data_IF_171350684285
#
_entry.id   IF_171350684285
#
_cell.length_a   1.000
_cell.length_b   1.000
_cell.length_c   1.000
_cell.angle_alpha   90.00
_cell.angle_beta   90.00
_cell.angle_gamma   90.00
#
_symmetry.space_group_name_H-M   'P 1'
#
loop_
_entity.id
_entity.type
_entity.pdbx_description
1 polymer ?
#
# COMPACT_ATOMS: atom_id res chain seq x y z
N UNK A 1 15.18 -1.43 -13.41
CA UNK A 1 13.74 -0.78 -14.26
C UNK A 1 14.10 0.45 -14.63
N UNK A 2 14.88 0.51 -16.01
CA UNK A 2 15.06 1.72 -16.12
C UNK A 2 14.24 2.94 -16.58
N UNK A 3 12.55 2.64 -16.28
CA UNK A 3 11.93 3.71 -16.40
C UNK A 3 12.18 4.83 -15.52
N UNK A 4 12.19 4.45 -14.26
CA UNK A 4 12.46 5.43 -13.34
C UNK A 4 13.28 6.15 -13.21
N UNK A 5 14.26 5.91 -14.07
CA UNK A 5 16.03 6.52 -14.28
C UNK A 5 16.22 6.99 -15.94
N UNK A 6 15.47 6.68 -16.66
CA UNK A 6 15.55 7.10 -18.20
C UNK A 6 14.64 7.95 -18.53
N UNK A 7 13.30 7.92 -17.96
CA UNK A 7 12.21 8.37 -18.94
C UNK A 7 11.82 9.72 -18.44
N UNK A 8 10.65 10.52 -18.83
CA UNK A 8 10.36 11.65 -18.26
C UNK A 8 9.03 10.98 -17.13
N UNK A 9 9.06 12.29 -15.72
CA UNK A 9 8.02 11.66 -14.82
C UNK A 9 6.76 11.50 -15.42
N UNK A 10 6.67 12.22 -16.37
CA UNK A 10 4.96 12.03 -16.67
C UNK A 10 4.86 10.46 -17.91
N UNK A 11 6.19 10.00 -18.20
CA UNK A 11 5.76 8.61 -19.17
C UNK A 11 5.80 7.31 -17.64
N UNK A 12 7.37 7.76 -17.12
CA UNK A 12 6.89 7.15 -15.83
C UNK A 12 5.71 7.13 -14.89
N UNK A 13 5.20 7.95 -14.64
CA UNK A 13 3.88 8.09 -14.38
C UNK A 13 2.62 7.30 -14.67
N UNK A 14 2.57 7.56 -16.69
CA UNK A 14 1.59 6.84 -17.11
C UNK A 14 1.53 5.52 -16.91
N UNK A 15 3.45 4.96 -16.69
CA UNK A 15 3.47 3.84 -16.83
C UNK A 15 2.89 2.89 -15.94
N UNK A 16 3.54 3.43 -14.54
CA UNK A 16 3.00 2.95 -13.24
C UNK A 16 1.48 2.93 -12.94
N UNK A 17 0.98 3.97 -13.36
CA UNK A 17 -0.85 4.08 -13.26
C UNK A 17 -1.62 2.80 -14.17
N UNK A 18 -0.75 2.87 -15.43
CA UNK A 18 -1.44 1.51 -16.14
C UNK A 18 -0.99 -0.08 -15.89
N UNK A 19 0.45 0.02 -14.75
CA UNK A 19 0.82 -1.21 -13.90
C UNK A 19 -0.24 -1.21 -13.17
N UNK A 20 -0.71 -0.48 -12.31
CA UNK A 20 -1.62 -0.42 -11.11
C UNK A 20 -3.00 -0.63 -11.66
N UNK A 21 -3.77 -0.19 -12.61
CA UNK A 21 -4.89 -0.76 -13.57
C UNK A 21 -4.98 -2.25 -13.72
N UNK A 22 -3.69 -2.75 -14.59
CA UNK A 22 -4.06 -4.05 -14.95
C UNK A 22 -4.22 -4.67 -13.68
N UNK A 23 -3.14 -4.82 -12.92
CA UNK A 23 -3.42 -5.21 -10.82
C UNK A 23 -4.33 -4.98 -10.65
N UNK A 24 -5.22 -3.78 -10.41
CA UNK A 24 -6.62 -3.75 -10.39
C UNK A 24 -7.68 -4.46 -10.98
N UNK A 25 -7.37 -4.32 -12.24
CA UNK A 25 -8.41 -5.66 -13.24
C UNK A 25 -8.55 -7.06 -13.10
N UNK A 26 -6.72 -7.62 -12.45
CA UNK A 26 -6.72 -8.79 -12.53
C UNK A 26 -7.34 -9.51 -10.80
N UNK A 27 -7.12 -8.71 -9.95
CA UNK A 27 -7.79 -8.68 -8.97
C UNK A 27 -9.26 -8.59 -8.94
N UNK A 28 -9.91 -7.59 -9.81
CA UNK A 28 -11.59 -7.46 -9.62
C UNK A 28 -11.89 -8.99 -10.13
N UNK A 29 -10.86 -9.77 -11.27
CA UNK A 29 -11.35 -10.92 -11.98
C UNK A 29 -11.39 -12.35 -10.92
N UNK A 30 -10.48 -12.39 -10.44
CA UNK A 30 -10.16 -12.87 -9.02
C UNK A 30 -10.82 -13.03 -8.03
N UNK A 31 -11.67 -11.80 -7.71
CA UNK A 31 -12.66 -11.95 -6.34
C UNK A 31 -14.13 -11.21 -6.76
N UNK A 32 -14.21 -10.54 -7.96
CA UNK A 32 -15.58 -10.73 -7.98
C UNK A 32 -16.29 -10.91 -9.98
N UNK A 33 -15.04 -12.20 -9.90
CA UNK A 33 -15.11 -12.56 -11.65
C UNK A 33 -15.63 -11.66 -12.93
N UNK A 34 -15.24 -10.14 -12.69
CA UNK A 34 -15.41 -9.20 -13.42
C UNK A 34 -14.03 -8.72 -13.85
N UNK A 35 -14.54 -8.40 -14.99
CA UNK A 35 -12.64 -7.47 -16.24
C UNK A 35 -13.23 -6.81 -16.64
N UNK A 36 -12.77 -5.57 -17.24
CA UNK A 36 -12.79 -4.66 -18.05
C UNK A 36 -12.05 -4.70 -19.21
N UNK A 37 -11.99 -4.39 -20.64
CA UNK A 37 -11.69 -5.00 -21.53
C UNK A 37 -10.37 -4.33 -21.80
N UNK A 38 -8.98 -4.36 -22.55
CA UNK A 38 -7.96 -4.04 -22.37
C UNK A 38 -7.68 -2.22 -23.03
N UNK A 39 -8.78 -2.12 -24.11
CA UNK A 39 -8.26 -0.79 -24.45
C UNK A 39 -9.12 0.08 -23.00
N UNK A 40 -10.01 -0.14 -23.09
CA UNK A 40 -10.71 0.79 -21.83
C UNK A 40 -9.65 0.96 -20.73
N UNK A 41 -8.86 0.00 -20.22
CA UNK A 41 -7.54 0.04 -18.94
C UNK A 41 -6.93 1.33 -19.39
N UNK A 42 -6.24 1.02 -20.87
CA UNK A 42 -5.84 2.01 -21.66
C UNK A 42 -5.76 3.15 -21.48
N UNK A 43 -7.19 3.46 -21.60
CA UNK A 43 -8.07 5.25 -21.70
C UNK A 43 -8.23 5.25 -20.00
N UNK A 44 -8.35 4.53 -19.22
CA UNK A 44 -8.52 4.84 -17.80
C UNK A 44 -7.38 4.90 -17.11
N UNK A 45 -6.29 4.50 -17.30
CA UNK A 45 -5.03 5.16 -16.78
C UNK A 45 -4.32 6.22 -17.12
N UNK A 46 -4.91 6.46 -18.46
CA UNK A 46 -4.26 7.76 -18.58
C UNK A 46 -5.00 9.30 -18.37
N UNK A 47 -6.82 8.59 -18.17
CA UNK A 47 -7.51 9.81 -17.06
C UNK A 47 -7.06 9.71 -16.17
N UNK A 48 -7.15 8.14 -15.11
CA UNK A 48 -6.26 8.62 -13.67
C UNK A 48 -5.05 9.20 -13.14
N UNK A 49 -4.09 9.00 -14.57
CA UNK A 49 -3.04 9.87 -14.82
C UNK A 49 -2.91 11.66 -14.46
N UNK A 50 -4.20 11.84 -15.47
CA UNK A 50 -4.53 13.11 -15.79
C UNK A 50 -5.13 13.84 -14.62
N UNK A 51 -5.84 13.61 -13.93
CA UNK A 51 -6.46 13.44 -12.98
C UNK A 51 -5.84 13.62 -11.69
N UNK A 52 -4.99 12.78 -11.32
CA UNK A 52 -3.87 13.08 -10.32
C UNK A 52 -3.02 14.19 -10.72
N UNK A 53 -2.39 14.02 -11.85
CA UNK A 53 -1.35 15.23 -11.98
C UNK A 53 -2.36 16.55 -11.72
N UNK A 54 -3.31 16.74 -12.04
CA UNK A 54 -3.99 18.47 -11.96
C UNK A 54 -4.29 18.70 -10.79
N UNK A 55 -4.80 17.69 -9.98
CA UNK A 55 -4.40 17.91 -8.48
C UNK A 55 -3.35 18.17 -7.51
N UNK A 56 -2.12 18.13 -8.01
CA UNK A 56 -0.89 17.88 -8.26
C UNK A 56 -0.04 19.77 -7.73
N UNK A 57 -0.88 19.68 -9.32
CA UNK A 57 -0.53 21.02 -9.81
C UNK A 57 -1.28 22.01 -9.23
N UNK A 58 -2.81 22.03 -8.89
CA UNK A 58 -3.65 22.62 -7.96
C UNK A 58 -3.35 23.38 -6.42
N UNK A 59 -2.82 22.34 -5.97
CA UNK A 59 -2.31 22.65 -4.72
C UNK A 59 -0.89 22.95 -4.39
N UNK A 60 -0.08 23.11 -5.69
CA UNK A 60 1.08 24.06 -5.72
C UNK A 60 0.85 25.11 -6.21
N UNK A 61 -0.38 25.51 -6.97
CA UNK A 61 -0.40 27.28 -6.96
C UNK A 61 -1.59 28.57 -5.86
N UNK A 62 -1.60 27.69 -5.05
CA UNK A 62 -2.32 28.24 -3.99
C UNK A 62 -1.64 28.91 -2.69
N UNK A 63 -0.74 30.10 -2.44
CA UNK A 63 -0.13 30.81 -1.35
C UNK A 63 -1.31 31.18 -0.33
N UNK A 64 -1.71 29.39 0.71
CA UNK A 64 -1.82 29.79 1.84
C UNK A 64 -0.09 29.82 2.57
N UNK A 65 -0.58 30.30 3.85
CA UNK A 65 0.80 30.17 4.82
C UNK A 65 0.44 28.98 5.64
N UNK A 66 -0.37 27.91 5.18
CA UNK A 66 -0.17 26.65 6.02
C UNK A 66 0.21 25.99 4.92
N UNK A 67 1.61 25.85 4.51
CA UNK A 67 2.52 24.80 4.31
C UNK A 67 2.73 24.43 6.19
N UNK A 68 1.58 23.64 6.32
CA UNK A 68 2.04 22.53 7.02
C UNK A 68 2.74 21.70 5.92
N UNK A 69 4.05 21.60 5.97
CA UNK A 69 4.41 20.34 5.76
C UNK A 69 3.45 19.24 5.75
N UNK A 70 2.86 19.32 4.94
CA UNK A 70 2.69 17.51 4.37
C UNK A 70 4.27 16.89 4.02
N UNK A 71 4.95 17.07 5.58
CA UNK A 71 6.32 15.74 5.33
C UNK A 71 5.55 14.56 4.86
N UNK A 72 5.99 15.05 3.54
CA UNK A 72 5.76 12.98 2.96
C UNK A 72 5.89 12.16 3.80
N UNK A 73 5.92 11.46 4.55
CA UNK A 73 5.68 10.48 5.15
C UNK A 73 6.08 9.20 4.05
N UNK A 74 7.37 9.54 3.47
CA UNK A 74 7.96 8.91 2.87
C UNK A 74 8.77 7.78 4.19
N UNK A 75 8.19 6.83 3.82
CA UNK A 75 9.04 5.59 4.72
C UNK A 75 10.26 5.48 4.54
N UNK A 76 10.69 5.75 5.58
CA UNK A 76 11.74 5.79 6.29
C UNK A 76 12.14 4.42 6.45
N UNK A 77 13.86 4.22 6.82
CA UNK A 77 14.61 2.66 7.24
C UNK A 77 14.52 3.08 8.57
N UNK A 78 14.37 2.02 9.56
CA UNK A 78 14.51 2.50 10.55
C UNK A 78 16.23 2.55 11.37
N UNK A 79 16.34 2.97 12.33
CA UNK A 79 18.19 3.38 12.64
C UNK A 79 18.66 1.50 12.90
N UNK A 80 20.06 2.36 12.80
CA UNK A 80 21.03 0.92 13.42
C UNK A 80 20.62 0.32 14.65
N UNK A 81 20.92 -1.42 14.46
CA UNK A 81 19.82 -1.76 15.65
C UNK A 81 18.24 -2.21 15.42
N UNK A 82 17.73 -1.13 15.10
CA UNK A 82 16.49 -1.37 14.51
C UNK A 82 15.76 -1.87 13.97
N UNK A 83 14.67 -2.78 14.24
CA UNK A 83 14.00 -3.34 13.38
C UNK A 83 12.46 -2.36 12.92
N UNK A 84 11.88 -2.41 12.02
CA UNK A 84 10.74 -1.81 11.46
C UNK A 84 9.72 -3.31 11.29
N UNK A 85 8.24 -3.17 12.29
CA UNK A 85 7.63 -3.83 11.97
C UNK A 85 6.51 -3.17 11.19
N UNK A 86 5.84 -4.12 9.59
CA UNK A 86 4.54 -3.41 9.55
C UNK A 86 3.23 -4.05 9.82
N UNK A 87 2.27 -3.65 10.70
CA UNK A 87 1.72 -5.00 10.72
C UNK A 87 -0.26 -4.29 10.46
N UNK A 88 -1.05 -5.03 9.72
CA UNK A 88 -2.12 -5.28 8.95
C UNK A 88 -3.10 -6.06 9.64
N UNK A 89 -4.40 -5.77 9.59
CA UNK A 89 -5.68 -6.74 9.62
C UNK A 89 -6.27 -6.85 8.43
N UNK A 90 -6.88 -7.91 8.55
CA UNK A 90 -8.17 -8.01 7.55
C UNK A 90 -9.12 -8.89 7.96
N UNK A 91 -10.46 -8.63 7.05
CA UNK A 91 -12.24 -8.71 7.84
C UNK A 91 -12.38 -9.46 6.87
N UNK A 92 -13.17 -10.49 7.18
CA UNK A 92 -14.09 -11.99 6.63
C UNK A 92 -14.99 -11.80 7.11
N UNK A 93 -16.33 -10.63 6.78
CA UNK A 93 -17.37 -11.29 7.10
C UNK A 93 -18.23 -11.96 7.37
N UNK A 94 -18.06 -12.78 5.82
CA UNK A 94 -19.30 -13.79 5.47
C UNK A 94 -18.53 -14.85 6.16
N UNK A 95 -17.27 -15.27 6.25
CA UNK A 95 -16.51 -16.51 7.11
C UNK A 95 -16.80 -15.94 8.55
N UNK A 96 -16.99 -15.04 9.44
CA UNK A 96 -16.67 -14.49 10.88
C UNK A 96 -15.60 -15.39 10.92
N UNK A 97 -14.28 -14.41 10.23
CA UNK A 97 -12.99 -14.18 10.80
C UNK A 97 -11.97 -12.89 10.62
N UNK A 98 -11.16 -12.67 11.20
CA UNK A 98 -10.05 -11.91 11.38
C UNK A 98 -8.57 -12.32 10.89
N UNK A 99 -8.26 -11.56 10.03
CA UNK A 99 -6.54 -12.40 9.99
C UNK A 99 -5.96 -11.27 10.35
N UNK A 100 -4.60 -11.30 10.80
CA UNK A 100 -3.49 -10.34 11.09
C UNK A 100 -2.34 -10.92 10.15
N UNK A 101 -1.38 -9.48 9.39
CA UNK A 101 -0.08 -9.95 9.00
C UNK A 101 0.56 -9.06 9.52
N UNK A 102 2.20 -9.29 9.69
CA UNK A 102 3.18 -8.69 9.87
C UNK A 102 4.22 -8.60 8.86
N UNK A 103 5.38 -8.09 8.77
CA UNK A 103 6.31 -7.73 7.91
C UNK A 103 7.21 -7.03 8.58
N UNK A 104 8.54 -7.14 8.80
CA UNK A 104 9.50 -7.06 9.56
C UNK A 104 10.66 -6.76 8.58
N UNK A 105 11.59 -5.48 9.00
CA UNK A 105 12.53 -4.80 7.76
C UNK A 105 13.65 -4.69 8.97
N UNK A 106 14.93 -4.79 8.59
CA UNK A 106 16.39 -4.29 9.53
C UNK A 106 16.59 -2.84 8.93
N UNK A 107 17.44 -2.62 9.52
CA UNK A 107 18.15 -1.48 9.95
C UNK A 107 18.54 -0.74 8.06
N UNK A 108 18.59 -1.40 7.18
CA UNK A 108 19.12 -1.49 6.01
C UNK A 108 18.06 -1.19 5.12
N UNK A 109 16.73 -1.41 5.89
CA UNK A 109 15.20 -1.74 5.17
C UNK A 109 15.37 -2.79 4.20
N UNK A 110 16.04 -4.33 4.36
CA UNK A 110 15.74 -5.20 3.65
C UNK A 110 15.02 -6.15 4.38
N UNK A 111 14.34 -6.77 3.49
CA UNK A 111 13.27 -8.00 3.93
C UNK A 111 13.48 -9.00 5.51
N UNK A 112 12.90 -9.52 6.30
CA UNK A 112 13.58 -10.25 7.00
C UNK A 112 12.41 -10.96 7.58
N UNK A 113 11.51 -10.94 7.69
CA UNK A 113 10.30 -12.11 8.33
C UNK A 113 8.95 -11.06 7.35
N UNK A 114 8.12 -12.13 7.22
CA UNK A 114 6.48 -12.16 6.99
C UNK A 114 5.82 -13.01 7.69
N UNK A 115 4.95 -13.06 8.89
CA UNK A 115 3.92 -14.26 9.18
C UNK A 115 2.46 -13.65 9.48
N UNK A 116 1.41 -14.74 9.34
CA UNK A 116 0.51 -14.74 9.58
C UNK A 116 -0.49 -15.01 10.94
N UNK A 117 -1.33 -14.59 11.06
CA UNK A 117 -2.60 -14.95 12.28
C UNK A 117 -3.71 -14.99 11.82
N UNK A 118 -4.46 -16.23 12.49
CA UNK A 118 -5.97 -16.23 11.96
C UNK A 118 -6.59 -15.88 13.27
N UNK A 119 -7.63 -15.63 13.56
CA UNK A 119 -8.44 -15.82 14.56
C UNK A 119 -10.38 -16.12 14.43
N UNK A 120 -10.53 -16.46 14.90
CA UNK A 120 -12.35 -17.17 15.05
C UNK A 120 -12.83 -15.97 15.26
N UNK A 121 -13.92 -15.44 14.53
CA UNK A 121 -14.79 -14.06 15.10
C UNK A 121 -14.72 -13.20 14.38
N UNK A 122 -15.23 -12.31 14.13
CA UNK A 122 -15.39 -10.46 13.69
C UNK A 122 -15.06 -9.53 15.05
N UNK A 123 -13.95 -9.10 14.25
CA UNK A 123 -13.15 -7.92 15.30
C UNK A 123 -13.97 -6.93 14.43
N UNK A 124 -13.69 -5.86 15.64
CA UNK A 124 -13.51 -4.43 15.10
C UNK A 124 -12.21 -3.83 14.30
N UNK A 125 -11.88 -3.11 14.05
CA UNK A 125 -11.14 -2.26 13.03
C UNK A 125 -9.73 -2.34 14.48
N UNK A 126 -10.36 -1.76 15.40
CA UNK A 126 -9.51 -1.17 16.21
C UNK A 126 -9.00 -2.47 16.59
N UNK A 127 -9.61 -3.27 17.32
CA UNK A 127 -9.20 -4.77 17.86
C UNK A 127 -8.35 -5.59 16.67
N UNK A 128 -8.66 -5.69 14.95
CA UNK A 128 -8.25 -6.50 14.34
C UNK A 128 -7.01 -5.57 14.10
N UNK A 129 -6.66 -4.35 14.33
CA UNK A 129 -5.46 -3.81 14.77
C UNK A 129 -4.44 -4.58 15.68
N UNK A 130 -5.07 -4.08 16.82
CA UNK A 130 -4.10 -4.50 17.82
C UNK A 130 -3.63 -6.03 17.98
N UNK A 131 -4.59 -6.58 17.46
CA UNK A 131 -4.09 -8.57 17.73
C UNK A 131 -3.10 -8.38 16.93
N UNK A 132 -2.84 -7.59 15.44
CA UNK A 132 -1.88 -7.72 14.43
C UNK A 132 -0.87 -7.43 15.41
N UNK A 133 -0.60 -6.29 15.40
CA UNK A 133 0.99 -5.97 16.92
C UNK A 133 0.55 -6.91 17.79
N UNK A 134 0.18 -7.50 18.32
CA UNK A 134 0.36 -8.23 19.81
C UNK A 134 0.80 -9.76 19.04
N UNK A 135 0.40 -9.85 18.30
CA UNK A 135 0.86 -11.13 17.15
C UNK A 135 2.32 -11.14 16.66
N UNK A 136 2.45 -9.79 16.28
CA UNK A 136 3.78 -9.30 15.49
C UNK A 136 4.95 -9.53 16.51
N UNK A 137 4.55 -9.03 18.35
CA UNK A 137 5.32 -8.52 19.26
C UNK A 137 5.30 -10.53 19.89
N UNK A 138 4.73 -11.11 20.16
CA UNK A 138 4.82 -12.36 20.02
C UNK A 138 5.81 -13.66 19.02
N UNK A 139 5.58 -13.07 17.69
CA UNK A 139 6.34 -13.75 17.07
C UNK A 139 7.79 -12.91 16.83
N UNK A 140 7.76 -11.87 17.63
CA UNK A 140 9.72 -11.61 17.58
C UNK A 140 10.25 -12.33 18.99
N UNK A 141 9.39 -12.34 20.15
CA UNK A 141 9.71 -13.24 21.49
C UNK A 141 10.44 -14.66 21.07
N UNK A 142 10.36 -15.16 19.94
CA UNK A 142 10.42 -16.64 20.06
C UNK A 142 11.41 -16.64 18.90
N UNK A 143 12.12 -15.69 18.97
CA UNK A 143 13.13 -15.45 18.20
C UNK A 143 14.99 -15.09 18.53
#
# INVERSE_FOLDING_TARGET
>A
MAICQGESKDTAGLFAMMVWVLWNNRNNKVWNESKEEGRSLGIKSRHLWEEWHSVQHCQHDSPSPVQQQQQHLAWQKPPMDWYKCNVDAGFYNELNKTSAGWCLRDHTGNFVVVDTYWNEGKCSITEGESIALLEAMKGMEHR
#
